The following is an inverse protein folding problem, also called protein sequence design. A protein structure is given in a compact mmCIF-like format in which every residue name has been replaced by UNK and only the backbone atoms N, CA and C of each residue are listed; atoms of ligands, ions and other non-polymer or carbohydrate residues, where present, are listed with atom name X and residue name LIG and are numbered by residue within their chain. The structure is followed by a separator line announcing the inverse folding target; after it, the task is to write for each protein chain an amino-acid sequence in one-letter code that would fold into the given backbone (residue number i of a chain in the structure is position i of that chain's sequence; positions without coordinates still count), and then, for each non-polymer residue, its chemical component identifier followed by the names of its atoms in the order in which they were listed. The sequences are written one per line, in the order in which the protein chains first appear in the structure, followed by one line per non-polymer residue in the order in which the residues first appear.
data_IF_184934911254
#
_entry.id   IF_184934911254
#
_cell.length_a   1.000
_cell.length_b   1.000
_cell.length_c   1.000
_cell.angle_alpha   90.00
_cell.angle_beta   90.00
_cell.angle_gamma   90.00
#
_symmetry.space_group_name_H-M   'P 1'
#
loop_
_entity.id
_entity.type
_entity.pdbx_description
1 polymer ?
#
# COMPACT_ATOMS: atom_id res chain seq x y z
N UNK A 1 5.25 -14.33 -9.46
CA UNK A 1 5.95 -14.33 -8.27
C UNK A 1 6.12 -15.45 -7.71
N UNK A 2 6.91 -16.08 -6.86
CA UNK A 2 6.61 -17.52 -5.91
C UNK A 2 5.51 -17.41 -4.83
N UNK A 3 5.43 -15.78 -4.54
CA UNK A 3 4.32 -15.98 -3.62
C UNK A 3 3.62 -14.60 -3.42
N UNK A 4 2.92 -14.15 -2.36
CA UNK A 4 2.21 -13.16 -2.00
C UNK A 4 2.47 -12.26 -0.68
N UNK A 5 3.14 -11.11 -0.60
CA UNK A 5 3.18 -10.66 0.90
C UNK A 5 2.51 -9.50 0.63
N UNK A 6 1.48 -9.56 2.20
CA UNK A 6 0.11 -8.66 2.43
C UNK A 6 0.82 -7.66 3.57
N UNK A 7 1.35 -6.58 2.75
CA UNK A 7 1.94 -5.32 4.62
C UNK A 7 0.77 -4.53 4.67
N UNK A 8 0.80 -5.07 6.09
CA UNK A 8 -0.70 -4.30 6.71
C UNK A 8 -1.83 -5.46 6.73
N UNK A 9 -1.59 -6.70 6.74
CA UNK A 9 -2.06 -7.56 6.54
C UNK A 9 -3.59 -8.03 7.76
N UNK A 10 -3.17 -6.88 8.81
CA UNK A 10 -4.57 -6.55 9.56
C UNK A 10 -5.23 -8.14 10.60
N UNK A 11 -6.21 -8.64 9.84
CA UNK A 11 -7.23 -10.03 10.22
C UNK A 11 -6.78 -11.04 9.44
N UNK A 12 -5.80 -10.68 8.23
CA UNK A 12 -5.59 -11.69 7.30
C UNK A 12 -6.86 -11.99 5.99
N UNK A 13 -8.11 -11.43 5.92
CA UNK A 13 -8.75 -11.51 5.50
C UNK A 13 -8.66 -11.50 3.70
N UNK A 14 -7.63 -10.26 3.53
CA UNK A 14 -6.96 -10.40 1.86
C UNK A 14 -6.60 -11.56 1.67
N UNK A 15 -5.81 -11.93 2.58
CA UNK A 15 -4.49 -13.29 2.19
C UNK A 15 -5.62 -14.61 1.98
N UNK A 16 -6.83 -14.82 2.76
CA UNK A 16 -7.48 -15.54 2.46
C UNK A 16 -8.10 -15.42 1.06
N UNK A 17 -8.99 -14.35 1.05
CA UNK A 17 -9.07 -14.09 -0.42
C UNK A 17 -8.72 -14.56 -1.37
N UNK A 18 -7.30 -14.05 -1.49
CA UNK A 18 -6.52 -14.08 -2.84
C UNK A 18 -5.76 -15.91 -2.27
N UNK A 19 -5.68 -16.64 -1.35
CA UNK A 19 -5.28 -17.80 -1.84
C UNK A 19 -6.83 -18.96 -2.53
N UNK A 20 -8.16 -18.56 -1.64
CA UNK A 20 -9.60 -19.25 -2.50
C UNK A 20 -9.39 -18.85 -3.56
N UNK A 21 -9.20 -17.63 -4.07
CA UNK A 21 -9.15 -17.11 -5.91
C UNK A 21 -8.22 -17.81 -6.38
N UNK A 22 -7.19 -18.25 -6.29
CA UNK A 22 -5.78 -18.70 -6.77
C UNK A 22 -6.30 -20.54 -6.67
N UNK A 23 -6.50 -21.13 -5.65
CA UNK A 23 -6.89 -22.71 -5.18
C UNK A 23 -7.69 -22.74 -6.74
N UNK A 24 -9.01 -22.25 -6.41
CA UNK A 24 -10.38 -22.44 -6.96
C UNK A 24 -10.29 -22.02 -8.23
N UNK A 25 -9.62 -20.93 -8.77
CA UNK A 25 -9.96 -20.31 -10.22
C UNK A 25 -8.80 -20.34 -10.99
N UNK A 26 -7.29 -20.55 -10.49
CA UNK A 26 -6.66 -20.53 -11.66
C UNK A 26 -5.73 -21.41 -11.76
N UNK A 27 -5.22 -22.10 -12.99
CA UNK A 27 -4.41 -23.02 -13.60
C UNK A 27 -3.17 -23.66 -12.10
N UNK A 28 -2.79 -22.40 -11.52
CA UNK A 28 -1.57 -22.75 -10.15
C UNK A 28 -2.27 -23.35 -9.48
N UNK A 29 -3.66 -23.03 -8.79
CA UNK A 29 -4.69 -23.91 -7.87
C UNK A 29 -4.30 -25.24 -8.46
N UNK A 30 -4.27 -25.50 -9.64
CA UNK A 30 -4.56 -27.13 -9.36
C UNK A 30 -3.47 -28.31 -9.66
N UNK A 31 -1.95 -27.27 -9.50
CA UNK A 31 -0.81 -27.58 -9.45
C UNK A 31 0.13 -26.79 -8.21
N UNK A 32 -0.71 -26.99 -7.07
CA UNK A 32 -0.09 -26.10 -5.47
C UNK A 32 0.64 -27.37 -5.25
N UNK A 33 0.56 -28.38 -5.46
CA UNK A 33 1.93 -29.40 -4.66
C UNK A 33 2.86 -29.56 -5.90
N UNK A 34 3.08 -28.78 -7.11
CA UNK A 34 4.55 -28.54 -7.56
C UNK A 34 4.81 -26.78 -7.93
N UNK A 35 3.68 -26.07 -7.98
CA UNK A 35 3.83 -25.01 -7.98
C UNK A 35 3.53 -24.13 -6.41
N UNK A 36 3.96 -24.28 -5.14
CA UNK A 36 3.54 -23.95 -3.89
C UNK A 36 3.11 -22.01 -4.08
N UNK A 37 1.95 -22.06 -3.31
CA UNK A 37 1.95 -20.71 -3.29
C UNK A 37 2.90 -20.29 -1.99
N UNK A 38 3.71 -19.25 -1.46
CA UNK A 38 4.44 -18.75 -0.27
C UNK A 38 2.78 -17.57 0.13
N UNK A 39 2.42 -17.38 1.08
CA UNK A 39 1.97 -16.51 1.56
C UNK A 39 2.67 -16.06 2.84
N UNK A 40 2.66 -14.61 2.77
CA UNK A 40 3.41 -13.84 3.71
C UNK A 40 2.26 -12.78 4.55
N UNK A 41 1.94 -12.56 5.60
CA UNK A 41 1.22 -11.69 6.16
C UNK A 41 2.17 -10.78 7.53
N UNK A 42 2.31 -9.63 7.21
CA UNK A 42 2.98 -8.44 7.58
C UNK A 42 2.56 -7.61 8.34
N UNK A 43 2.65 -6.94 9.41
CA UNK A 43 1.83 -5.88 10.27
C UNK A 43 2.70 -5.57 11.58
N UNK A 44 2.86 -4.29 11.86
CA UNK A 44 3.22 -3.47 12.49
C UNK A 44 2.55 -3.92 13.94
N UNK A 45 1.47 -4.17 14.07
CA UNK A 45 0.40 -4.69 15.56
C UNK A 45 0.57 -5.88 15.74
N UNK A 46 0.86 -6.21 16.67
CA UNK A 46 0.76 -7.25 17.71
C UNK A 46 -0.42 -8.18 17.36
N UNK A 47 -1.38 -7.48 17.59
CA UNK A 47 -2.85 -8.09 18.39
C UNK A 47 -3.57 -7.95 16.73
N UNK A 48 -3.32 -7.41 15.64
CA UNK A 48 -3.68 -7.71 14.14
C UNK A 48 -2.72 -9.48 14.04
N UNK A 49 -1.48 -9.66 14.04
CA UNK A 49 -0.54 -10.50 13.68
C UNK A 49 -1.28 -12.35 14.47
N UNK A 50 -1.62 -11.77 15.58
CA UNK A 50 -2.28 -12.68 16.60
C UNK A 50 -3.75 -13.40 15.66
N UNK A 51 -4.65 -12.45 15.64
CA UNK A 51 -5.84 -12.42 14.73
C UNK A 51 -5.85 -13.12 13.45
N UNK A 52 -4.66 -12.80 12.35
CA UNK A 52 -4.24 -12.98 11.44
C UNK A 52 -4.20 -14.67 11.25
N UNK A 53 -3.05 -14.80 12.50
CA UNK A 53 -2.89 -16.34 12.59
C UNK A 53 -4.12 -17.49 12.75
N UNK A 54 -4.88 -16.85 13.55
CA UNK A 54 -5.97 -18.04 13.99
C UNK A 54 -6.82 -17.80 12.84
N UNK A 55 -7.74 -16.64 12.29
CA UNK A 55 -8.08 -16.88 11.07
C UNK A 55 -7.69 -17.91 9.86
N UNK A 56 -6.11 -17.82 9.39
CA UNK A 56 -5.73 -18.38 8.31
C UNK A 56 -5.32 -19.93 9.17
N UNK A 57 -5.06 -20.08 10.00
CA UNK A 57 -5.13 -21.06 10.49
C UNK A 57 -6.62 -22.22 10.37
N UNK A 58 -8.05 -21.15 10.93
CA UNK A 58 -9.27 -21.69 10.74
C UNK A 58 -9.64 -21.81 9.11
N UNK A 59 -9.13 -21.20 8.48
CA UNK A 59 -9.19 -21.21 7.01
C UNK A 59 -8.30 -22.87 6.60
N UNK A 60 -7.37 -23.70 7.16
CA UNK A 60 -6.55 -24.71 6.93
C UNK A 60 -5.42 -23.86 6.29
N UNK A 61 -5.29 -22.87 5.88
CA UNK A 61 -3.84 -21.72 4.98
C UNK A 61 -3.08 -21.73 5.57
N UNK A 62 -1.99 -22.12 4.99
CA UNK A 62 -0.66 -21.89 5.21
C UNK A 62 0.14 -20.43 5.24
N UNK A 63 0.44 -19.74 6.09
CA UNK A 63 1.08 -18.82 6.15
C UNK A 63 2.22 -18.18 7.11
N UNK A 64 2.82 -17.51 6.36
CA UNK A 64 4.16 -16.61 7.40
C UNK A 64 3.32 -15.70 7.66
N UNK A 65 3.31 -15.17 9.38
CA UNK A 65 2.90 -13.89 9.93
C UNK A 65 3.73 -13.92 10.49
N UNK A 66 4.42 -12.51 10.34
CA UNK A 66 5.85 -12.19 10.72
C UNK A 66 5.01 -10.50 11.30
N UNK A 67 6.01 -10.05 12.13
CA UNK A 67 6.42 -8.43 12.40
C UNK A 67 6.94 -7.35 11.27
N UNK A 68 6.38 -6.63 11.09
CA UNK A 68 7.14 -5.99 9.94
C UNK A 68 6.50 -4.18 9.55
N UNK A 69 7.39 -3.61 9.62
CA UNK A 69 7.20 -1.98 9.53
C UNK A 69 7.12 -1.50 7.90
N UNK A 70 6.13 -1.18 7.27
CA UNK A 70 6.38 -0.42 6.03
C UNK A 70 7.70 0.58 5.84
N UNK A 71 8.03 1.63 7.16
CA UNK A 71 8.77 2.25 6.33
C UNK A 71 10.81 1.54 6.50
N UNK A 72 10.49 0.43 7.24
CA UNK A 72 11.37 -0.54 6.97
C UNK A 72 11.60 -1.52 5.98
N UNK A 73 11.88 -1.81 5.17
CA UNK A 73 11.23 -2.74 4.29
C UNK A 73 12.70 -3.50 4.28
N UNK A 74 14.51 -3.24 4.30
CA UNK A 74 15.27 -3.82 4.21
C UNK A 74 14.99 -5.02 5.69
N UNK A 75 14.82 -4.45 6.81
CA UNK A 75 14.70 -5.55 7.76
C UNK A 75 13.69 -6.15 7.75
N UNK A 76 12.65 -6.43 7.15
CA UNK A 76 11.84 -7.49 6.65
C UNK A 76 12.30 -8.19 5.55
N UNK A 77 12.92 -7.52 4.96
CA UNK A 77 13.43 -8.52 3.60
C UNK A 77 14.35 -9.47 4.27
N UNK A 78 15.40 -8.86 5.63
CA UNK A 78 16.43 -9.89 5.83
C UNK A 78 15.58 -10.88 6.80
N UNK A 79 14.69 -10.46 7.94
CA UNK A 79 13.80 -11.47 8.29
C UNK A 79 13.30 -12.63 7.58
N UNK A 80 12.70 -12.51 6.75
CA UNK A 80 12.40 -13.25 5.89
C UNK A 80 13.71 -13.91 5.01
N UNK A 81 14.54 -13.62 4.66
CA UNK A 81 15.95 -14.26 4.02
C UNK A 81 16.42 -15.35 4.88
N UNK A 82 16.70 -14.72 6.25
CA UNK A 82 17.68 -15.39 7.33
C UNK A 82 16.45 -16.71 7.95
N UNK A 83 15.39 -15.97 8.01
CA UNK A 83 14.44 -17.08 9.14
C UNK A 83 13.76 -18.06 8.16
N UNK A 84 13.37 -17.80 7.02
CA UNK A 84 12.19 -18.47 6.18
C UNK A 84 13.32 -18.95 4.50
N UNK A 85 14.10 -18.30 4.22
CA UNK A 85 14.99 -18.47 3.09
C UNK A 85 13.83 -18.00 1.75
N UNK A 86 13.02 -16.83 2.11
CA UNK A 86 12.42 -16.63 1.00
C UNK A 86 12.76 -14.95 0.47
N UNK A 87 12.96 -14.70 -0.34
CA UNK A 87 13.48 -13.14 -0.98
C UNK A 87 12.49 -12.51 -1.45
N UNK A 88 11.99 -11.56 -0.42
CA UNK A 88 11.26 -10.14 -0.57
C UNK A 88 11.08 -9.84 -2.15
N UNK A 89 11.89 -9.89 -2.80
CA UNK A 89 11.99 -9.65 -4.33
C UNK A 89 11.56 -10.65 -5.46
N UNK A 90 11.12 -12.00 -5.02
CA UNK A 90 10.28 -12.91 -5.45
C UNK A 90 8.81 -13.07 -5.14
N UNK A 91 8.22 -11.96 -4.26
CA UNK A 91 7.46 -12.11 -3.85
C UNK A 91 6.51 -10.63 -4.71
N UNK A 92 5.19 -11.23 -4.87
CA UNK A 92 4.28 -9.78 -5.04
C UNK A 92 4.19 -9.01 -4.68
N UNK A 93 4.05 -7.86 -3.94
CA UNK A 93 3.70 -6.67 -2.84
C UNK A 93 2.53 -6.51 -3.03
N UNK A 94 1.80 -6.64 -1.65
CA UNK A 94 0.35 -5.73 -1.66
C UNK A 94 0.26 -4.88 -0.37
N UNK A 95 -0.25 -3.87 -0.51
CA UNK A 95 -0.56 -2.85 0.43
C UNK A 95 -2.28 -2.60 0.33
N UNK A 96 -2.72 -2.62 1.48
CA UNK A 96 -4.48 -2.17 1.19
C UNK A 96 -4.55 -1.01 2.25
N UNK A 97 -5.07 0.19 1.69
CA UNK A 97 -4.94 1.30 2.85
C UNK A 97 -4.01 1.33 3.96
N UNK A 98 -3.04 1.45 3.51
CA UNK A 98 -1.89 1.33 4.07
C UNK A 98 -0.91 2.43 3.78
N UNK A 99 -0.49 3.67 2.74
CA UNK A 99 0.50 3.94 2.39
C UNK A 99 0.35 5.58 3.02
N UNK A 100 -1.15 5.72 3.27
CA UNK A 100 -0.74 7.25 3.86
C UNK A 100 -0.99 7.05 5.20
N UNK A 101 -0.88 5.88 6.52
CA UNK A 101 -0.87 5.70 7.31
C UNK A 101 0.64 5.83 7.70
N UNK A 102 1.46 5.74 6.66
CA UNK A 102 2.77 5.68 7.00
C UNK A 102 3.52 6.63 8.46
N UNK A 103 4.15 6.08 9.22
CA UNK A 103 4.83 6.93 10.04
C UNK A 103 5.51 8.30 9.86
N UNK A 104 5.25 9.11 9.84
CA UNK A 104 5.59 10.48 9.36
C UNK A 104 7.17 10.89 9.85
N UNK A 105 8.50 11.04 8.94
CA UNK A 105 9.61 11.59 9.15
C UNK A 105 9.59 12.67 8.45
N UNK A 106 10.23 13.88 8.84
CA UNK A 106 10.83 14.71 8.06
C UNK A 106 11.85 14.55 6.90
N UNK A 107 11.51 14.98 5.57
CA UNK A 107 12.59 13.93 4.72
C UNK A 107 13.53 14.86 4.65
N UNK A 108 14.45 13.66 4.36
CA UNK A 108 16.08 14.24 4.42
C UNK A 108 16.39 15.20 3.07
N UNK A 109 16.14 14.91 2.49
CA UNK A 109 16.22 15.43 1.20
C UNK A 109 14.83 16.59 1.09
N UNK A 110 14.70 17.78 0.83
CA UNK A 110 13.61 18.31 0.72
C UNK A 110 13.94 19.26 -0.43
N UNK A 111 13.10 18.66 -1.49
CA UNK A 111 13.68 19.59 -3.04
C UNK A 111 12.87 20.95 -2.83
N UNK A 112 13.61 22.35 -2.93
CA UNK A 112 12.93 23.34 -3.25
C UNK A 112 12.39 23.33 -4.23
N UNK A 113 13.01 23.01 -5.79
CA UNK A 113 12.20 23.11 -6.89
C UNK A 113 10.72 22.28 -7.02
N UNK A 114 10.49 21.11 -6.25
CA UNK A 114 9.29 21.01 -6.15
C UNK A 114 8.60 21.45 -6.28
N UNK A 115 7.58 21.46 -7.16
CA UNK A 115 5.98 22.06 -7.56
C UNK A 115 4.83 20.75 -7.01
N UNK A 116 4.64 20.80 -5.66
CA UNK A 116 3.77 20.20 -5.62
C UNK A 116 2.12 20.94 -6.63
N UNK A 117 1.29 19.40 -6.93
CA UNK A 117 -0.03 18.98 -8.10
C UNK A 117 -0.97 18.90 -6.50
N UNK A 118 -0.80 18.82 -5.53
CA UNK A 118 -1.46 17.71 -4.21
C UNK A 118 -2.35 19.48 -4.00
N UNK A 119 -3.59 19.54 -4.13
CA UNK A 119 -4.56 20.42 -3.23
C UNK A 119 -5.02 19.88 -1.85
N UNK A 120 -4.34 18.65 -1.01
CA UNK A 120 -4.56 18.12 0.18
C UNK A 120 -4.04 19.23 0.95
N UNK A 121 -4.82 19.66 2.38
CA UNK A 121 -4.55 20.13 3.28
C UNK A 121 -3.91 19.38 4.74
N UNK A 122 -2.35 18.98 5.18
CA UNK A 122 -1.86 18.17 5.69
C UNK A 122 -1.48 18.98 6.72
N UNK A 123 -1.54 17.73 8.00
CA UNK A 123 -0.61 18.14 9.25
C UNK A 123 -0.05 17.14 9.77
N UNK A 124 1.16 17.16 11.09
CA UNK A 124 1.57 16.71 11.94
C UNK A 124 1.06 16.62 13.04
N UNK A 125 0.68 15.61 14.11
CA UNK A 125 0.21 16.21 15.15
C UNK A 125 0.18 18.05 15.75
N UNK A 126 -0.63 17.84 14.44
CA UNK A 126 -1.27 19.66 14.80
C UNK A 126 -1.15 20.86 14.10
N UNK A 127 1.12 20.55 13.37
CA UNK A 127 1.67 20.86 12.72
C UNK A 127 1.30 21.15 10.98
N UNK A 128 1.13 22.30 10.70
CA UNK A 128 0.97 22.10 9.21
C UNK A 128 2.44 21.43 8.51
N UNK A 129 2.23 20.93 7.64
CA UNK A 129 3.08 20.25 6.85
C UNK A 129 3.21 21.08 5.59
N UNK A 130 4.04 21.11 4.66
CA UNK A 130 4.05 21.45 3.09
C UNK A 130 3.49 20.62 2.24
N UNK A 131 2.62 20.49 1.19
CA UNK A 131 2.47 19.51 -0.15
C UNK A 131 3.52 18.96 -0.71
N UNK A 132 4.74 19.64 -0.98
CA UNK A 132 5.86 19.35 -0.97
C UNK A 132 6.65 18.76 -0.17
N UNK A 133 6.40 19.02 1.02
CA UNK A 133 7.49 17.69 2.29
C UNK A 133 6.18 16.79 2.22
N UNK A 134 5.35 16.85 2.05
CA UNK A 134 4.42 15.27 2.12
C UNK A 134 4.27 14.22 0.66
N UNK A 135 4.98 14.99 -0.84
CA UNK A 135 5.36 14.71 -1.43
C UNK A 135 6.92 13.77 -1.42
N UNK A 136 7.76 14.58 -1.02
CA UNK A 136 8.63 14.47 -0.56
C UNK A 136 9.09 13.22 0.22
N UNK A 137 7.88 12.92 1.31
CA UNK A 137 8.15 12.07 2.33
C UNK A 137 8.01 10.27 1.58
N UNK A 138 6.56 11.27 0.68
CA UNK A 138 6.32 9.56 0.21
C UNK A 138 7.35 9.23 -1.46
N UNK A 139 8.16 10.15 -1.75
CA UNK A 139 9.20 9.68 -2.39
C UNK A 139 10.18 8.75 -1.77
N UNK A 140 10.66 9.30 -1.19
CA UNK A 140 11.67 8.67 0.48
C UNK A 140 10.91 7.32 0.37
N UNK A 141 9.63 7.28 0.79
CA UNK A 141 8.68 5.88 1.12
C UNK A 141 9.51 4.87 0.27
N UNK A 142 8.77 5.54 -0.93
CA UNK A 142 8.40 4.44 -1.97
C UNK A 142 9.94 4.16 -2.40
N UNK A 143 11.21 5.16 -2.95
CA UNK A 143 12.35 4.83 -2.79
C UNK A 143 12.93 3.51 -1.66
N UNK A 144 12.34 3.43 -1.00
CA UNK A 144 12.76 2.60 0.20
C UNK A 144 12.44 1.04 -0.56
N UNK A 145 11.29 0.66 -1.34
CA UNK A 145 10.55 -0.07 -1.60
C UNK A 145 11.20 -0.65 -2.58
N UNK A 146 11.18 0.56 -3.73
CA UNK A 146 11.28 -0.17 -5.06
C UNK A 146 12.77 -0.78 -5.84
N UNK A 147 13.43 -1.38 -4.99
CA UNK A 147 14.69 -2.57 -5.32
C UNK A 147 13.87 -3.60 -4.69
N UNK A 148 12.75 -3.85 -4.21
CA UNK A 148 11.86 -5.09 -4.11
C UNK A 148 10.89 -5.74 -4.74
N UNK A 149 10.17 -4.40 -5.26
CA UNK A 149 9.01 -4.79 -6.34
C UNK A 149 9.17 -4.51 -7.70
N UNK A 150 10.46 -4.37 -8.20
CA UNK A 150 10.18 -4.20 -9.47
C UNK A 150 10.19 -5.26 -10.29
N UNK A 151 10.63 -6.71 -9.80
CA UNK A 151 10.55 -7.73 -10.91
C UNK A 151 8.33 -8.40 -10.95
N UNK A 152 8.29 -8.09 -9.68
CA UNK A 152 6.54 -8.66 -9.69
C UNK A 152 5.61 -7.62 -9.55
N UNK A 153 5.82 -6.18 -9.15
CA UNK A 153 5.66 -4.77 -8.71
C UNK A 153 4.73 -5.14 -7.12
N UNK A 154 4.41 -3.96 -7.21
CA UNK A 154 3.66 -3.52 -6.27
C UNK A 154 2.17 -3.42 -6.29
N UNK A 155 1.13 -4.03 -6.24
CA UNK A 155 -0.13 -3.65 -5.84
C UNK A 155 -0.63 -3.19 -4.55
N UNK A 156 -0.99 -1.55 -5.04
CA UNK A 156 -1.61 -0.58 -3.83
C UNK A 156 -2.90 -0.82 -4.45
N UNK A 157 -4.12 -0.69 -2.61
CA UNK A 157 -5.09 -0.59 -2.72
C UNK A 157 -5.48 0.62 -2.21
N UNK A 158 -5.48 2.21 -2.63
CA UNK A 158 -5.06 3.61 -1.15
C UNK A 158 -6.11 4.23 -1.49
N UNK A 159 -6.79 4.93 -0.32
CA UNK A 159 -7.81 6.09 -0.64
C UNK A 159 -6.37 7.60 -0.85
N UNK A 160 -7.33 8.12 -1.68
CA UNK A 160 -7.27 9.36 -2.39
C UNK A 160 -8.16 10.66 -1.85
N UNK A 161 -7.65 11.71 -1.19
CA UNK A 161 -8.25 13.02 -1.66
C UNK A 161 -8.54 12.80 -3.35
N UNK A 162 -10.02 14.38 -3.51
CA UNK A 162 -9.82 14.87 -4.84
C UNK A 162 -9.69 16.30 -4.44
N UNK A 163 -9.57 17.35 -5.49
CA UNK A 163 -9.57 18.86 -5.46
C UNK A 163 -10.83 19.38 -4.52
N UNK A 164 -10.95 20.31 -3.92
CA UNK A 164 -12.17 20.95 -2.67
C UNK A 164 -12.82 21.41 -3.59
N UNK A 165 -12.63 22.00 -4.89
CA UNK A 165 -13.82 22.48 -5.13
C UNK A 165 -14.89 21.27 -6.21
N UNK A 166 -14.24 20.09 -5.76
CA UNK A 166 -14.77 19.23 -6.69
C UNK A 166 -15.78 18.77 -5.45
N UNK A 167 -15.40 18.41 -4.11
CA UNK A 167 -15.57 18.07 -3.05
C UNK A 167 -16.83 18.99 -2.40
N UNK A 168 -16.55 20.54 -2.39
CA UNK A 168 -17.31 21.30 -2.01
C UNK A 168 -18.71 21.03 -3.03
N UNK A 169 -18.51 21.09 -4.49
CA UNK A 169 -19.86 20.58 -4.69
C UNK A 169 -20.40 19.70 -4.96
N UNK A 170 -19.94 18.41 -4.11
CA UNK A 170 -20.42 17.26 -3.85
C UNK A 170 -20.28 16.90 -2.54
N UNK A 171 -20.81 17.89 -1.62
CA UNK A 171 -20.81 17.42 -0.07
C UNK A 171 -21.87 16.48 0.34
N UNK A 172 -21.29 14.86 1.09
CA UNK A 172 -21.63 14.07 1.08
C UNK A 172 -22.38 12.81 0.31
N UNK A 173 -21.89 13.25 -0.69
CA UNK A 173 -22.09 12.40 -2.13
C UNK A 173 -20.23 11.74 -2.58
N UNK A 174 -19.32 12.72 -1.52
CA UNK A 174 -18.09 11.59 -2.13
C UNK A 174 -17.61 11.39 -0.85
N UNK A 175 -16.47 10.18 -0.55
CA UNK A 175 -15.67 9.86 0.98
C UNK A 175 -14.84 10.67 1.69
N UNK A 176 -14.32 11.62 -0.36
CA UNK A 176 -13.29 12.94 0.63
C UNK A 176 -14.02 13.88 1.27
N UNK A 177 -15.51 14.28 1.54
CA UNK A 177 -15.78 15.31 2.47
C UNK A 177 -15.55 14.57 3.96
N UNK A 178 -15.65 13.28 3.95
CA UNK A 178 -15.03 13.09 5.62
C UNK A 178 -13.42 13.30 5.92
N UNK A 179 -12.51 12.73 4.74
CA UNK A 179 -11.18 12.15 4.85
C UNK A 179 -10.57 13.87 5.24
N UNK A 180 -10.99 15.07 4.51
CA UNK A 180 -10.68 16.14 4.61
C UNK A 180 -11.19 16.92 5.87
N UNK A 181 -12.31 16.76 6.44
CA UNK A 181 -12.70 16.89 7.96
C UNK A 181 -11.76 16.50 8.68
N UNK A 182 -11.03 15.47 8.91
CA UNK A 182 -9.99 14.87 9.75
C UNK A 182 -8.27 14.67 9.23
N UNK A 183 -7.59 15.13 8.02
CA UNK A 183 -6.96 14.93 8.09
C UNK A 183 -5.77 16.21 8.68
N UNK A 184 -6.19 17.21 9.49
CA UNK A 184 -5.66 17.91 10.41
C UNK A 184 -5.04 17.15 11.49
N UNK A 185 -6.27 16.03 11.90
CA UNK A 185 -5.96 15.42 12.89
C UNK A 185 -5.89 14.01 13.19
N UNK A 186 -5.65 13.47 12.05
CA UNK A 186 -5.76 11.80 11.77
C UNK A 186 -4.10 11.41 11.91
N UNK A 187 -3.27 12.22 11.55
CA UNK A 187 -2.13 12.16 10.99
C UNK A 187 -1.97 10.83 9.74
N UNK A 188 -2.75 11.01 9.21
CA UNK A 188 -2.85 10.25 7.10
C UNK A 188 -2.27 11.29 6.14
N UNK A 189 -1.59 11.07 5.24
CA UNK A 189 -1.33 12.08 4.11
C UNK A 189 -2.15 11.37 2.83
N UNK A 190 -2.97 11.51 2.95
CA UNK A 190 -3.67 11.04 1.89
C UNK A 190 -3.87 11.83 0.45
N UNK A 191 -3.14 11.86 -0.78
CA UNK A 191 -2.71 12.35 -1.52
C UNK A 191 -3.56 12.18 -2.98
N UNK A 192 -4.16 13.01 -4.05
CA UNK A 192 -4.76 12.57 -5.12
C UNK A 192 -4.30 11.26 -5.57
N UNK A 193 -4.71 10.46 -6.97
CA UNK A 193 -4.32 9.72 -7.39
C UNK A 193 -3.33 10.42 -8.64
N UNK A 194 -2.98 11.27 -9.11
CA UNK A 194 -1.88 11.69 -10.37
C UNK A 194 -1.06 12.18 -8.86
N UNK A 195 -1.33 12.33 -8.16
CA UNK A 195 0.37 12.61 -7.04
C UNK A 195 1.16 11.76 -6.72
N UNK A 196 0.16 10.14 -6.03
CA UNK A 196 0.92 9.17 -6.29
C UNK A 196 1.65 8.20 -7.66
N UNK A 197 0.64 8.73 -8.70
CA UNK A 197 1.66 8.25 -9.67
C UNK A 197 2.55 8.95 -10.34
N UNK A 198 2.26 10.40 -9.98
CA UNK A 198 3.59 10.86 -10.49
C UNK A 198 4.76 10.87 -9.52
N UNK A 199 4.68 10.62 -8.38
CA UNK A 199 5.49 10.27 -7.23
C UNK A 199 6.55 9.07 -7.43
N UNK A 200 5.03 8.06 -7.61
CA UNK A 200 5.63 6.91 -8.34
C UNK A 200 6.68 6.41 -9.28
N UNK A 201 6.45 7.03 -10.12
CA UNK A 201 7.39 7.59 -11.89
C UNK A 201 8.54 7.96 -11.04
N UNK A 202 8.91 9.07 -10.11
CA UNK A 202 10.43 9.41 -9.92
C UNK A 202 10.96 8.44 -9.12
N UNK A 203 10.50 7.01 -9.07
CA UNK A 203 11.34 5.89 -8.26
C UNK A 203 11.19 4.80 -9.35
N UNK A 204 10.85 5.09 -10.75
CA UNK A 204 10.37 4.20 -11.85
C UNK A 204 9.32 2.89 -11.70
N UNK A 205 8.48 3.54 -10.50
CA UNK A 205 7.46 2.71 -10.91
C UNK A 205 6.24 2.95 -11.67
N UNK A 206 5.50 2.40 -12.65
CA UNK A 206 4.30 2.68 -13.29
C UNK A 206 3.12 2.11 -12.97
N UNK A 207 2.22 3.03 -13.08
CA UNK A 207 0.72 1.88 -13.16
C UNK A 207 0.40 1.18 -14.25
N UNK A 208 0.20 -0.52 -14.00
CA UNK A 208 0.05 -1.01 -15.35
C UNK A 208 -1.72 -0.64 -15.66
N UNK A 209 -1.80 -0.30 -17.27
CA UNK A 209 -3.30 0.28 -17.67
C UNK A 209 -4.16 -0.90 -17.22
N UNK A 210 -3.79 -1.86 -17.83
CA UNK A 210 -4.31 -3.16 -17.14
C UNK A 210 -5.16 -3.52 -16.14
N UNK A 211 -4.25 -3.10 -14.69
CA UNK A 211 -4.71 -3.32 -13.50
C UNK A 211 -5.31 -1.99 -12.76
N UNK A 212 -5.45 -0.46 -13.51
CA UNK A 212 -5.70 0.22 -12.95
C UNK A 212 -7.02 0.46 -12.98
N UNK A 213 -7.52 0.47 -11.56
CA UNK A 213 -9.18 0.71 -11.03
C UNK A 213 -8.90 2.18 -10.42
N UNK A 214 -9.98 2.67 -10.70
CA UNK A 214 -10.55 3.52 -9.41
C UNK A 214 -12.23 3.61 -9.09
N UNK A 215 -12.47 4.06 -8.25
CA UNK A 215 -13.84 3.92 -7.61
C UNK A 215 -14.22 5.22 -6.82
N UNK A 216 -16.03 5.60 -7.25
CA UNK A 216 -16.23 5.74 -8.19
C UNK A 216 -15.35 5.43 -9.45
N UNK A 217 -15.84 5.13 -10.64
CA UNK A 217 -15.49 5.53 -12.42
C UNK A 217 -15.37 6.79 -12.68
N UNK A 218 -14.87 7.69 -11.59
CA UNK A 218 -15.68 9.36 -12.12
C UNK A 218 -14.51 9.99 -11.82
N UNK A 219 -14.41 11.49 -11.80
CA UNK A 219 -13.83 12.55 -11.16
C UNK A 219 -13.36 12.38 -9.54
N UNK A 220 -14.74 11.70 -8.89
CA UNK A 220 -14.88 11.60 -7.72
C UNK A 220 -14.57 10.16 -7.17
N UNK A 221 -13.25 9.98 -7.96
CA UNK A 221 -13.19 8.37 -7.32
C UNK A 221 -11.89 9.03 -5.76
N UNK A 222 -12.11 8.36 -4.48
CA UNK A 222 -11.41 8.14 -3.63
C UNK A 222 -10.64 7.20 -3.19
N UNK A 223 -11.02 6.05 -3.80
CA UNK A 223 -10.06 4.34 -4.27
C UNK A 223 -9.69 4.51 -5.18
N UNK A 224 -8.40 3.91 -5.54
CA UNK A 224 -7.95 3.27 -6.48
C UNK A 224 -7.37 1.94 -6.74
N UNK A 225 -6.95 0.87 -7.21
CA UNK A 225 -6.59 -0.44 -7.27
C UNK A 225 -5.19 0.11 -8.53
N UNK A 226 -3.87 -0.09 -8.23
CA UNK A 226 -2.81 0.09 -9.13
C UNK A 226 -2.07 -1.09 -8.73
N UNK A 227 -1.41 -1.76 -9.64
CA UNK A 227 0.15 -2.72 -9.75
C UNK A 227 0.69 -1.86 -10.32
N UNK A 228 1.68 -1.32 -9.89
CA UNK A 228 2.98 -0.06 -9.82
C UNK A 228 4.26 -1.06 -10.59
N UNK A 229 4.73 -1.18 -11.83
CA UNK A 229 5.94 -1.61 -12.02
C UNK A 229 7.12 -1.00 -12.42
N UNK A 230 8.30 -1.48 -12.46
CA UNK A 230 9.33 -1.15 -12.78
C UNK A 230 9.67 -1.33 -14.80
#
# INVERSE_FOLDING_TARGET
PKGILDMGCGNGAFLQHVFEVIERQTIRGKMLDEYPLFLVGADYNQAALKVTRANLIKADIWAKVIWGDIGNPELLALDLKENYNIDLKDLLNVRTFLDHNRIWETPKTVSNDRISTSSGAFAHRGVWIKNNEVEDNLLEHLQKWSTYVQKFGLLIIELHTIPPEITANNLGNTAATAYDATHGFSDQYIVEIDVLHKVAAEVGLFPDPLYFKKFPNTNYATVSINLLKG
#
